data_IF_387616278481
#
_entry.id   IF_387616278481
#
_cell.length_a   1.000
_cell.length_b   1.000
_cell.length_c   1.000
_cell.angle_alpha   90.00
_cell.angle_beta   90.00
_cell.angle_gamma   90.00
#
_symmetry.space_group_name_H-M   'P 1'
#
loop_
_entity.id
_entity.type
_entity.pdbx_description
1 polymer ?
#
# COMPACT_ATOMS: atom_id res chain seq x y z
N UNK A 1 7.74 23.17 26.98
CA UNK A 1 6.37 22.16 26.60
C UNK A 1 6.99 20.92 25.76
N UNK A 2 6.73 19.68 26.10
CA UNK A 2 6.97 18.76 25.11
C UNK A 2 6.05 18.39 24.25
N UNK A 3 6.34 19.09 23.12
CA UNK A 3 4.64 18.22 21.68
C UNK A 3 4.97 17.14 21.40
N UNK A 4 3.19 16.62 21.23
CA UNK A 4 3.18 15.41 21.35
C UNK A 4 2.75 14.80 19.92
N UNK A 5 4.01 14.52 19.11
CA UNK A 5 3.77 14.08 17.87
C UNK A 5 2.58 12.68 17.62
N UNK A 6 1.77 13.00 17.07
CA UNK A 6 1.05 11.57 16.71
C UNK A 6 1.12 11.12 15.66
N UNK A 7 1.53 9.96 15.20
CA UNK A 7 1.87 9.26 13.93
C UNK A 7 0.85 8.51 13.33
N UNK A 8 0.80 8.49 12.64
CA UNK A 8 -0.14 7.80 11.85
C UNK A 8 0.69 6.70 10.41
N UNK A 9 0.16 5.12 10.93
CA UNK A 9 0.43 4.44 10.47
C UNK A 9 -0.65 3.48 9.72
N UNK A 10 -0.70 3.08 8.43
CA UNK A 10 -1.29 1.97 7.79
C UNK A 10 -0.85 0.98 7.27
N UNK A 11 -1.55 -0.59 7.33
CA UNK A 11 -1.15 -1.44 6.32
C UNK A 11 -2.19 -1.82 5.76
N UNK A 12 -2.15 -2.17 4.22
CA UNK A 12 -2.89 -2.41 2.85
C UNK A 12 -2.48 -3.09 2.18
N UNK A 13 -3.02 -4.57 2.35
CA UNK A 13 -2.46 -5.68 1.40
C UNK A 13 -3.36 -4.72 -0.21
N UNK A 14 -2.74 -4.59 -1.04
CA UNK A 14 -3.02 -4.14 -2.00
C UNK A 14 -3.48 -4.62 -3.53
N UNK A 15 -3.47 -6.46 -2.73
CA UNK A 15 -3.61 -7.37 -4.02
C UNK A 15 -3.19 -7.25 -5.69
N UNK A 16 -1.79 -6.89 -5.78
CA UNK A 16 -1.16 -6.62 -6.78
C UNK A 16 -1.74 -5.62 -7.61
N UNK A 17 -2.17 -4.62 -6.95
CA UNK A 17 -2.95 -3.35 -7.34
C UNK A 17 -4.23 -3.80 -8.22
N UNK A 18 -5.01 -5.41 -7.91
CA UNK A 18 -5.82 -5.39 -8.60
C UNK A 18 -7.27 -4.95 -8.26
N UNK A 19 -7.83 -4.27 -8.73
CA UNK A 19 -9.78 -3.79 -8.16
C UNK A 19 -10.51 -4.99 -7.99
N UNK A 20 -11.40 -4.16 -7.50
CA UNK A 20 -12.74 -5.40 -7.63
C UNK A 20 -13.42 -5.70 -9.22
N UNK A 21 -12.95 -4.66 -9.95
CA UNK A 21 -13.19 -4.88 -11.35
C UNK A 21 -11.85 -5.87 -12.32
N UNK A 22 -11.09 -6.55 -11.75
CA UNK A 22 -10.14 -7.53 -11.97
C UNK A 22 -8.89 -6.19 -12.88
N UNK A 23 -9.07 -5.29 -12.90
CA UNK A 23 -7.99 -4.24 -13.53
C UNK A 23 -6.90 -4.45 -12.62
N UNK A 24 -5.98 -4.37 -13.22
CA UNK A 24 -4.18 -3.98 -12.18
C UNK A 24 -4.05 -2.78 -12.83
N UNK A 25 -4.52 -1.80 -11.78
CA UNK A 25 -3.67 -0.56 -12.06
C UNK A 25 -3.05 0.17 -10.49
N UNK A 26 -1.71 0.42 -11.38
CA UNK A 26 -0.96 0.84 -9.82
C UNK A 26 -1.15 2.34 -9.38
N UNK A 27 -1.45 3.36 -10.31
CA UNK A 27 -1.29 4.46 -10.17
C UNK A 27 -3.20 4.86 -9.47
N UNK A 28 -4.19 4.00 -10.07
CA UNK A 28 -5.44 3.67 -8.87
C UNK A 28 -5.06 3.15 -7.37
N UNK A 29 -4.35 2.33 -7.45
CA UNK A 29 -3.61 1.74 -5.66
C UNK A 29 -2.85 2.95 -5.22
N UNK A 30 -2.09 4.00 -5.84
CA UNK A 30 -1.17 4.90 -5.14
C UNK A 30 -2.12 6.18 -5.13
N UNK A 31 -2.52 6.54 -5.61
CA UNK A 31 -4.29 7.67 -5.39
C UNK A 31 -4.61 7.38 -4.03
N UNK A 32 -4.94 5.81 -3.62
CA UNK A 32 -5.50 5.54 -2.68
C UNK A 32 -4.73 5.62 -1.32
N UNK A 33 -3.82 5.17 -1.46
CA UNK A 33 -2.33 5.32 -0.59
C UNK A 33 -2.07 6.77 -0.28
N UNK A 34 -2.34 7.60 -1.12
CA UNK A 34 -1.65 9.20 -0.71
C UNK A 34 -2.80 10.02 -0.29
N UNK A 35 -4.00 9.77 -0.50
CA UNK A 35 -5.39 10.09 0.10
C UNK A 35 -5.24 9.31 1.80
N UNK A 36 -4.98 8.45 2.33
CA UNK A 36 -5.04 7.86 3.44
C UNK A 36 -3.97 8.99 4.48
N UNK A 37 -3.11 9.65 3.70
CA UNK A 37 -2.79 10.81 4.45
C UNK A 37 -2.11 10.22 5.67
N UNK A 38 -1.12 9.51 5.32
CA UNK A 38 -0.57 9.08 6.26
C UNK A 38 1.19 8.83 6.54
N UNK A 39 1.63 8.74 7.43
CA UNK A 39 3.00 9.06 7.95
C UNK A 39 4.15 7.65 6.67
N UNK A 40 3.32 6.30 7.18
CA UNK A 40 4.30 5.39 6.77
C UNK A 40 3.02 4.46 6.47
N UNK A 41 2.97 3.50 5.66
CA UNK A 41 2.52 2.41 4.95
C UNK A 41 3.33 1.38 4.86
N UNK A 42 2.93 0.17 5.30
CA UNK A 42 2.80 -1.17 5.18
C UNK A 42 2.37 -1.31 3.62
N UNK A 43 2.86 -2.58 2.90
CA UNK A 43 2.27 -3.23 1.95
C UNK A 43 2.21 -4.15 1.72
N UNK A 44 1.59 -5.13 1.26
CA UNK A 44 1.32 -6.32 0.91
C UNK A 44 0.91 -7.10 -0.03
N UNK A 45 1.58 -7.92 -0.77
CA UNK A 45 0.65 -8.47 -2.15
C UNK A 45 0.93 -7.73 -3.33
N UNK A 46 1.99 -6.77 -3.50
CA UNK A 46 2.33 -5.89 -4.12
C UNK A 46 2.85 -6.64 -5.21
N UNK A 47 3.43 -8.04 -5.46
CA UNK A 47 4.26 -8.84 -6.11
C UNK A 47 3.31 -10.25 -6.32
N UNK A 48 2.51 -10.05 -7.40
CA UNK A 48 1.50 -11.38 -7.35
C UNK A 48 2.39 -11.90 -8.54
N UNK A 49 2.86 -11.48 -9.63
CA UNK A 49 3.57 -11.99 -10.90
C UNK A 49 5.16 -12.08 -10.56
N UNK A 50 6.08 -12.02 -10.13
CA UNK A 50 7.49 -12.03 -10.00
C UNK A 50 7.30 -13.70 -9.71
N UNK A 51 9.09 -14.05 -10.34
CA UNK A 51 9.01 -15.40 -10.18
C UNK A 51 9.46 -15.47 -8.63
N UNK A 52 8.96 -15.90 -7.63
CA UNK A 52 9.80 -16.25 -6.54
C UNK A 52 11.31 -16.59 -6.48
N UNK A 53 12.27 -15.42 -6.22
CA UNK A 53 13.65 -16.27 -5.78
C UNK A 53 13.72 -17.56 -5.35
N UNK A 54 13.82 -18.65 -5.75
CA UNK A 54 14.41 -19.96 -4.67
C UNK A 54 15.11 -19.41 -3.78
N UNK A 55 14.56 -19.85 -2.41
CA UNK A 55 15.68 -19.14 -1.88
C UNK A 55 16.57 -20.03 -1.20
#
# INVERSE_FOLDING_TARGET
MTETQTLKIASYNVRNAKGMDDVVDFDRTAKVINNMDVDAVAIQELDSATQRSNG
#
